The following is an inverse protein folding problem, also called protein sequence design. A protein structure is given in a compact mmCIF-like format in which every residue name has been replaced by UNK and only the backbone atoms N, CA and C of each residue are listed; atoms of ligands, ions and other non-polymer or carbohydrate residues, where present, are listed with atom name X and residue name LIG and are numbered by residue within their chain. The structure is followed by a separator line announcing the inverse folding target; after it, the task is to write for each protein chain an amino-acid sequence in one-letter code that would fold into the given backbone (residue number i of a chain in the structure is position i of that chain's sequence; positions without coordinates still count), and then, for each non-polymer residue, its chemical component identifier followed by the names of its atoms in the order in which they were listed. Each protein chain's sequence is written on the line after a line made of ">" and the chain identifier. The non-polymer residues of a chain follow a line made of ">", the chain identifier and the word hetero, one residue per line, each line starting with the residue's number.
data_IF_616991794310
#
_entry.id   IF_616991794310
#
_cell.length_a   1.000
_cell.length_b   1.000
_cell.length_c   1.000
_cell.angle_alpha   90.00
_cell.angle_beta   90.00
_cell.angle_gamma   90.00
#
_symmetry.space_group_name_H-M   'P 1'
#
loop_
_entity.id
_entity.type
_entity.pdbx_description
1 polymer ?
#
# COMPACT_ATOMS: atom_id res chain seq x y z
N UNK A 1 -8.21 -4.48 -8.21
CA UNK A 1 -6.60 -4.80 -7.98
C UNK A 1 -6.41 -4.38 -9.81
N UNK A 2 -5.50 -3.56 -10.40
CA UNK A 2 -5.14 -2.78 -11.20
C UNK A 2 -4.42 -4.15 -12.29
N UNK A 3 -3.61 -5.57 -12.08
CA UNK A 3 -3.70 -6.35 -12.66
C UNK A 3 -4.74 -6.99 -13.34
N UNK A 4 -6.04 -6.47 -12.87
CA UNK A 4 -7.56 -7.22 -13.45
C UNK A 4 -7.98 -6.73 -14.44
N UNK A 5 -8.27 -7.76 -15.25
CA UNK A 5 -9.30 -7.38 -16.84
C UNK A 5 -10.09 -7.19 -16.17
N UNK A 6 -11.26 -6.17 -16.34
CA UNK A 6 -12.72 -5.94 -15.96
C UNK A 6 -13.04 -5.30 -15.34
N UNK A 7 -14.22 -5.13 -15.34
CA UNK A 7 -14.96 -3.05 -14.38
C UNK A 7 -14.43 -3.43 -13.32
N UNK A 8 -14.28 -2.04 -12.45
CA UNK A 8 -13.65 -2.25 -11.36
C UNK A 8 -12.30 -3.08 -10.85
N UNK A 9 -12.10 -3.49 -11.57
CA UNK A 9 -10.36 -4.52 -11.02
C UNK A 9 -10.82 -5.35 -10.24
N UNK A 10 -12.13 -5.89 -10.66
CA UNK A 10 -12.65 -7.40 -9.55
C UNK A 10 -13.38 -7.30 -8.59
N UNK A 11 -13.91 -5.60 -8.13
CA UNK A 11 -14.49 -5.40 -7.17
C UNK A 11 -16.17 -6.14 -7.32
N UNK A 12 -16.65 -6.22 -8.52
CA UNK A 12 -18.29 -6.53 -7.99
C UNK A 12 -18.08 -8.19 -7.90
N UNK A 13 -16.68 -8.90 -7.86
CA UNK A 13 -17.16 -10.19 -7.46
C UNK A 13 -15.71 -10.84 -5.65
N UNK A 14 -15.21 -9.59 -5.17
CA UNK A 14 -14.46 -9.28 -3.99
C UNK A 14 -15.36 -8.80 -3.32
N UNK A 15 -16.33 -8.06 -2.89
CA UNK A 15 -16.94 -7.16 -2.43
C UNK A 15 -17.92 -8.05 -1.29
N UNK A 16 -17.35 -8.32 -0.32
CA UNK A 16 -17.67 -8.97 0.81
C UNK A 16 -18.22 -8.02 2.12
N UNK A 17 -19.46 -8.70 2.95
CA UNK A 17 -19.84 -7.80 4.07
C UNK A 17 -19.31 -8.56 5.21
N UNK A 18 -19.34 -7.83 6.21
CA UNK A 18 -18.51 -8.28 7.76
C UNK A 18 -18.87 -9.88 7.87
N UNK A 19 -17.71 -10.28 8.15
CA UNK A 19 -18.12 -12.07 8.43
C UNK A 19 -18.15 -12.52 7.29
N UNK A 20 -17.87 -11.92 5.98
CA UNK A 20 -18.28 -12.80 4.39
C UNK A 20 -16.92 -13.21 4.39
N UNK A 21 -16.41 -14.03 3.23
CA UNK A 21 -15.66 -14.50 2.78
C UNK A 21 -16.00 -14.80 1.27
N UNK A 22 -15.26 -13.75 0.11
CA UNK A 22 -15.25 -14.15 -1.58
C UNK A 22 -14.07 -14.34 -2.05
N UNK A 23 -14.48 -15.40 -3.28
CA UNK A 23 -12.71 -15.49 -3.88
C UNK A 23 -13.28 -15.54 -5.16
N UNK A 24 -12.24 -14.62 -5.64
CA UNK A 24 -12.70 -14.62 -7.32
C UNK A 24 -11.39 -14.62 -7.79
N UNK A 25 -11.55 -15.44 -9.06
CA UNK A 25 -10.46 -16.34 -9.85
C UNK A 25 -10.77 -15.37 -10.95
N UNK A 26 -8.91 -14.63 -11.28
CA UNK A 26 -8.79 -13.86 -12.39
C UNK A 26 -7.19 -14.46 -12.81
N UNK A 27 -7.44 -14.22 -14.39
CA UNK A 27 -6.16 -14.75 -15.13
C UNK A 27 -5.31 -13.27 -15.16
N UNK A 28 -4.16 -13.80 -14.81
CA UNK A 28 -3.45 -11.89 -15.03
C UNK A 28 -2.71 -12.19 -16.48
N UNK A 29 -2.99 -11.76 -17.96
CA UNK A 29 -3.40 -11.06 -18.78
C UNK A 29 -1.74 -10.14 -19.35
N UNK A 30 -1.28 -9.29 -18.42
CA UNK A 30 -0.41 -8.57 -18.48
C UNK A 30 0.76 -8.28 -17.58
N UNK A 31 1.96 -8.89 -17.77
CA UNK A 31 3.11 -8.36 -16.97
C UNK A 31 3.42 -6.75 -16.75
N UNK A 32 3.93 -6.62 -15.52
CA UNK A 32 4.08 -5.20 -15.15
C UNK A 32 3.64 -5.36 -13.71
N UNK A 33 4.14 -4.23 -12.71
CA UNK A 33 3.95 -3.94 -11.33
C UNK A 33 2.18 -3.22 -11.19
N UNK A 34 1.60 -4.06 -10.66
CA UNK A 34 -0.09 -3.05 -10.60
C UNK A 34 -0.17 -3.08 -8.71
N UNK A 35 -0.89 -1.76 -8.71
CA UNK A 35 -1.51 -1.33 -6.98
C UNK A 35 -2.59 -2.55 -7.21
N UNK A 36 -2.89 -2.79 -5.88
CA UNK A 36 -4.43 -3.13 -5.27
C UNK A 36 -4.80 -2.59 -4.50
N UNK A 37 -6.17 -2.23 -4.11
CA UNK A 37 -6.59 -1.07 -3.07
C UNK A 37 -7.51 -1.64 -2.80
N UNK A 38 -8.97 -1.33 -1.36
CA UNK A 38 -9.67 -1.72 -1.21
C UNK A 38 -10.59 0.17 -2.37
N UNK A 39 -11.90 -0.56 -2.87
CA UNK A 39 -12.80 0.10 -3.24
C UNK A 39 -14.01 -0.06 -2.33
N UNK A 40 -14.20 -0.26 -1.37
CA UNK A 40 -15.28 -0.23 -0.63
C UNK A 40 -15.55 1.35 -0.52
N UNK A 41 -17.13 2.08 -0.20
CA UNK A 41 -17.16 3.17 -0.21
C UNK A 41 -16.99 3.64 1.53
N UNK A 42 -16.00 4.39 1.73
CA UNK A 42 -15.47 5.96 0.63
C UNK A 42 -13.86 5.52 0.84
N UNK A 43 -13.79 5.21 -0.62
CA UNK A 43 -12.23 4.82 -1.27
C UNK A 43 -11.28 5.00 -0.49
N UNK A 44 -11.31 6.71 -0.44
CA UNK A 44 -10.19 7.50 -0.37
C UNK A 44 -9.85 7.11 1.75
N UNK A 45 -10.41 6.89 2.28
CA UNK A 45 -10.32 6.75 3.44
C UNK A 45 -9.82 5.36 3.77
N UNK A 46 -10.29 4.18 3.04
CA UNK A 46 -9.89 3.14 3.07
C UNK A 46 -8.09 2.80 2.62
N UNK A 47 -7.71 3.75 1.59
CA UNK A 47 -7.19 3.70 1.67
C UNK A 47 -5.39 4.31 2.04
N UNK A 48 -6.22 5.64 2.37
CA UNK A 48 -5.11 6.62 3.50
C UNK A 48 -5.31 5.73 4.51
N UNK A 49 -5.82 4.44 5.00
CA UNK A 49 -5.58 3.57 6.34
C UNK A 49 -5.19 2.56 5.76
N UNK A 50 -4.54 2.07 4.89
CA UNK A 50 -3.43 1.32 4.83
C UNK A 50 -4.34 0.27 3.89
N UNK A 51 -5.16 0.09 3.06
CA UNK A 51 -5.52 -0.58 2.74
C UNK A 51 -5.35 -1.04 1.52
N UNK A 52 -3.81 -1.12 0.67
CA UNK A 52 -3.21 -1.66 -0.26
C UNK A 52 -2.33 -2.04 -0.52
N UNK A 53 -1.60 -2.40 -1.49
CA UNK A 53 -0.42 -3.00 -1.70
C UNK A 53 0.18 -3.12 -3.19
N UNK A 54 1.38 -3.94 -3.63
CA UNK A 54 1.38 -3.66 -5.03
C UNK A 54 1.37 -5.12 -5.13
N UNK A 55 1.30 -5.73 -6.47
CA UNK A 55 1.43 -6.97 -7.35
C UNK A 55 2.04 -7.14 -8.15
N UNK A 56 3.23 -7.87 -8.41
CA UNK A 56 4.38 -8.27 -9.86
C UNK A 56 3.63 -9.03 -10.38
N UNK A 57 3.42 -9.09 -11.81
CA UNK A 57 2.57 -10.26 -12.47
C UNK A 57 4.15 -10.36 -13.29
N UNK A 58 4.57 -11.64 -13.59
CA UNK A 58 5.83 -11.66 -14.27
C UNK A 58 5.89 -12.02 -15.57
N UNK A 59 6.55 -12.06 -16.93
CA UNK A 59 6.36 -12.33 -17.95
C UNK A 59 6.26 -14.08 -17.52
N UNK A 60 5.53 -14.60 -18.71
CA UNK A 60 4.79 -15.89 -19.02
C UNK A 60 6.33 -16.00 -19.80
N UNK A 61 6.96 -17.25 -19.75
CA UNK A 61 7.99 -18.14 -19.83
C UNK A 61 9.33 -17.57 -19.43
N UNK A 62 9.46 -16.15 -18.97
CA UNK A 62 11.07 -15.67 -19.09
C UNK A 62 10.62 -14.55 -18.09
N UNK A 63 10.92 -14.58 -16.46
CA UNK A 63 11.54 -13.73 -15.86
C UNK A 63 12.35 -12.76 -15.71
N UNK A 64 12.09 -11.61 -15.49
CA UNK A 64 13.46 -10.32 -15.52
C UNK A 64 14.48 -11.11 -15.31
N UNK A 65 15.81 -10.75 -15.80
CA UNK A 65 17.18 -11.28 -15.21
C UNK A 65 17.33 -11.06 -13.85
N UNK A 66 17.65 -12.24 -13.26
CA UNK A 66 18.34 -12.48 -11.87
C UNK A 66 18.86 -11.34 -11.57
N UNK A 67 19.03 -10.89 -10.16
CA UNK A 67 20.01 -10.04 -9.53
C UNK A 67 20.24 -10.23 -8.22
N UNK A 68 21.17 -9.08 -7.52
CA UNK A 68 21.68 -9.93 -6.35
C UNK A 68 20.86 -9.32 -4.98
N UNK A 69 20.20 -8.17 -5.52
CA UNK A 69 19.41 -7.58 -4.51
C UNK A 69 17.96 -7.16 -5.04
N UNK A 70 16.93 -7.53 -4.09
CA UNK A 70 15.77 -7.17 -4.71
C UNK A 70 14.82 -6.42 -3.58
N UNK A 71 14.36 -5.49 -4.20
CA UNK A 71 13.51 -4.73 -2.79
C UNK A 71 11.98 -4.01 -3.31
N UNK A 72 11.45 -4.54 -2.17
CA UNK A 72 10.22 -4.12 -2.20
C UNK A 72 9.83 -2.81 -1.47
N UNK A 73 9.81 -1.54 -2.23
CA UNK A 73 9.35 -0.37 -1.90
C UNK A 73 8.03 0.42 -2.25
N UNK A 74 7.40 0.02 -1.54
CA UNK A 74 5.99 1.46 -1.10
C UNK A 74 5.48 2.47 -0.58
N UNK A 75 5.79 3.66 -1.16
CA UNK A 75 5.17 4.39 -0.64
C UNK A 75 3.76 4.85 -0.24
N UNK A 76 3.44 5.61 0.72
CA UNK A 76 1.93 6.10 0.91
C UNK A 76 2.27 7.45 2.02
N UNK A 77 1.26 7.89 2.52
CA UNK A 77 0.75 9.27 2.80
C UNK A 77 -0.21 8.74 3.94
N UNK A 78 0.26 9.25 4.89
CA UNK A 78 -0.89 9.40 5.99
C UNK A 78 -1.52 10.99 6.40
N UNK A 79 -2.63 11.25 6.36
CA UNK A 79 -3.47 12.44 6.66
C UNK A 79 -4.24 12.03 8.09
N UNK A 80 -4.19 12.77 8.96
CA UNK A 80 -4.35 12.51 10.27
C UNK A 80 -5.07 13.84 10.79
N UNK A 81 -5.92 14.06 12.05
CA UNK A 81 -6.13 15.03 12.93
C UNK A 81 -4.33 15.51 14.04
N UNK A 82 -4.55 16.38 14.78
CA UNK A 82 -3.94 16.54 16.05
C UNK A 82 -3.95 15.05 16.74
N UNK A 83 -3.26 14.67 17.75
CA UNK A 83 -3.70 13.88 18.63
C UNK A 83 -4.23 14.71 19.61
N UNK A 84 -5.32 13.52 19.98
CA UNK A 84 -6.06 14.29 21.39
C UNK A 84 -4.97 14.44 22.58
N UNK A 85 -5.80 15.03 23.75
CA UNK A 85 -4.30 15.80 24.78
C UNK A 85 -5.57 15.49 25.75
N UNK A 86 -5.11 14.25 26.71
CA UNK A 86 -6.03 14.17 27.79
C UNK A 86 -6.24 15.13 29.07
N UNK A 87 -7.24 15.47 30.05
CA UNK A 87 -6.67 16.12 31.22
C UNK A 87 -5.58 16.45 32.05
N UNK A 88 -4.03 15.50 31.83
CA UNK A 88 -3.11 15.32 32.40
C UNK A 88 -2.15 15.38 31.49
N UNK A 89 -2.45 16.17 30.11
CA UNK A 89 -1.41 16.37 29.42
C UNK A 89 -0.92 15.32 28.18
N UNK A 90 -1.33 14.74 28.40
CA UNK A 90 -0.95 13.24 27.62
C UNK A 90 -1.44 13.00 25.84
N UNK A 91 -0.34 12.92 24.98
CA UNK A 91 -0.99 12.99 24.03
C UNK A 91 -1.33 11.34 23.88
N UNK A 92 -2.57 11.07 23.20
CA UNK A 92 -3.10 10.29 22.33
C UNK A 92 -2.09 9.30 20.88
N UNK A 93 -1.83 8.18 21.60
CA UNK A 93 -1.07 7.04 20.58
C UNK A 93 -1.60 7.06 19.15
N UNK A 94 -3.31 7.10 19.23
CA UNK A 94 -4.09 6.65 17.92
C UNK A 94 -4.35 7.76 17.85
N UNK A 95 -3.93 8.59 16.32
CA UNK A 95 -5.18 9.67 15.57
C UNK A 95 -5.90 9.68 14.88
N UNK A 96 -6.54 10.28 14.31
CA UNK A 96 -7.85 10.00 13.57
C UNK A 96 -7.50 10.17 12.49
N UNK A 97 -8.26 9.64 11.17
CA UNK A 97 -8.18 10.22 9.83
C UNK A 97 -8.48 11.78 9.63
N UNK A 98 -7.80 12.28 8.76
CA UNK A 98 -7.78 13.65 8.18
C UNK A 98 -8.48 14.03 6.62
N UNK A 99 -9.88 13.62 7.41
CA UNK A 99 -10.54 13.69 5.44
C UNK A 99 -9.74 15.43 4.60
N UNK A 100 -10.33 16.51 5.38
CA UNK A 100 -9.62 17.48 4.81
C UNK A 100 -8.19 17.71 4.55
N UNK A 101 -7.46 16.96 5.70
CA UNK A 101 -6.17 17.17 5.16
C UNK A 101 -5.90 16.45 3.41
N UNK A 102 -6.51 14.89 3.38
CA UNK A 102 -6.37 14.21 2.30
C UNK A 102 -6.51 14.81 1.26
N UNK A 103 -7.49 15.68 0.97
CA UNK A 103 -7.80 16.40 0.39
C UNK A 103 -7.32 17.91 -0.39
N UNK A 104 -6.25 18.27 0.31
CA UNK A 104 -5.66 19.10 0.21
C UNK A 104 -4.21 18.31 -0.50
N UNK A 105 -4.41 17.26 -0.12
CA UNK A 105 -2.75 16.43 -0.20
C UNK A 105 -1.99 16.79 0.65
N UNK A 106 -2.21 17.18 1.74
CA UNK A 106 -1.01 17.86 2.78
C UNK A 106 -0.98 16.37 4.00
N UNK A 107 0.50 15.69 3.76
CA UNK A 107 0.04 14.88 4.48
C UNK A 107 0.95 15.12 6.03
N UNK A 108 0.95 14.53 6.75
CA UNK A 108 1.10 14.19 7.99
C UNK A 108 2.77 13.58 8.34
N UNK A 109 2.43 12.16 7.96
CA UNK A 109 3.60 11.50 7.48
C UNK A 109 3.56 11.12 5.86
N UNK A 110 4.89 11.05 5.50
CA UNK A 110 4.89 10.15 4.60
C UNK A 110 5.90 8.87 4.65
N UNK A 111 5.44 7.62 4.57
CA UNK A 111 6.11 6.31 4.57
C UNK A 111 6.62 5.68 3.44
N UNK A 112 7.56 4.95 3.90
CA UNK A 112 8.13 3.64 2.93
C UNK A 112 7.63 2.23 3.71
N UNK A 113 6.58 1.54 2.96
CA UNK A 113 6.33 -0.03 3.34
C UNK A 113 5.81 0.15 5.05
N UNK A 114 4.98 1.29 5.23
CA UNK A 114 4.22 1.26 6.62
C UNK A 114 4.67 2.13 7.40
N UNK A 115 5.74 2.88 7.71
CA UNK A 115 6.59 3.57 8.33
C UNK A 115 7.85 4.52 7.48
N UNK A 116 8.07 5.64 8.78
CA UNK A 116 8.68 6.40 8.18
C UNK A 116 10.13 6.01 8.47
N UNK A 117 10.13 4.84 9.65
CA UNK A 117 11.47 4.65 9.85
C UNK A 117 11.84 2.89 9.16
N UNK A 118 11.11 2.29 8.66
CA UNK A 118 11.14 0.85 8.18
C UNK A 118 12.60 0.48 7.01
N UNK A 119 12.77 1.85 6.07
CA UNK A 119 13.43 1.46 5.31
C UNK A 119 14.64 2.15 5.33
N UNK A 120 14.78 2.76 6.71
CA UNK A 120 16.44 3.53 7.12
C UNK A 120 16.88 3.00 8.54
N UNK A 121 16.22 2.72 9.36
CA UNK A 121 16.54 1.95 11.07
C UNK A 121 16.34 0.57 10.70
N UNK A 122 14.61 0.28 10.66
CA UNK A 122 13.87 -0.89 10.94
C UNK A 122 14.53 -2.20 10.25
N UNK A 123 14.39 -1.90 9.13
CA UNK A 123 14.88 -2.79 7.57
C UNK A 123 15.77 -2.04 6.85
N UNK A 124 16.67 -1.65 6.77
CA UNK A 124 17.31 -0.83 6.05
C UNK A 124 17.76 -1.41 4.38
N UNK A 125 17.55 -0.68 3.53
CA UNK A 125 17.90 -1.47 2.26
C UNK A 125 19.45 -1.46 2.03
N UNK A 126 19.91 -2.76 1.94
CA UNK A 126 21.86 -3.05 2.05
C UNK A 126 21.71 -3.58 0.66
N UNK A 127 23.43 -2.88 -0.09
CA UNK A 127 23.62 -3.64 -1.29
C UNK A 127 25.33 -3.48 -1.18
N UNK A 128 25.97 -4.28 -1.75
CA UNK A 128 27.77 -3.84 -1.59
C UNK A 128 28.03 -3.23 -2.75
N UNK A 129 28.95 -2.59 -3.11
CA UNK A 129 29.37 -1.87 -4.15
C UNK A 129 29.73 -2.96 -5.42
N UNK A 130 29.14 -3.27 -6.53
CA UNK A 130 29.16 -3.91 -7.60
C UNK A 130 27.86 -4.88 -7.49
N UNK A 131 26.98 -4.91 -6.69
CA UNK A 131 25.75 -5.88 -6.93
C UNK A 131 24.85 -5.19 -7.81
N UNK A 132 23.86 -6.11 -8.94
CA UNK A 132 22.98 -5.68 -9.45
C UNK A 132 21.64 -5.65 -8.21
N UNK A 133 21.03 -4.68 -8.12
CA UNK A 133 19.70 -4.61 -7.22
C UNK A 133 18.84 -4.21 -8.12
N UNK A 134 17.47 -4.82 -7.92
CA UNK A 134 15.98 -4.23 -8.37
C UNK A 134 15.08 -3.53 -7.39
N UNK A 135 15.05 -2.89 -7.69
CA UNK A 135 13.67 -1.92 -6.53
C UNK A 135 12.01 -1.91 -7.28
#
# INVERSE_FOLDING_TARGET
>A
CHAFTGPGGGAAVTTAEEGETKVGRFKLLYPGLYVYHCAAAPVPVHIANGMYGLMYVQPEGNDLPPVDKEYYVMQSEFYHEPPEVDDDGRRSEIVEFSYPNGLREEPQVVAFNGSESALTRDHPLKAHVGDDVRI
#
